data_IF_256205588303
#
_entry.id   IF_256205588303
#
_cell.length_a   1.000
_cell.length_b   1.000
_cell.length_c   1.000
_cell.angle_alpha   90.00
_cell.angle_beta   90.00
_cell.angle_gamma   90.00
#
_symmetry.space_group_name_H-M   'P 1'
#
loop_
_entity.id
_entity.type
_entity.pdbx_description
1 polymer ?
#
# COMPACT_ATOMS: atom_id res chain seq x y z
N UNK A 1 6.21 50.48 -1.62
CA UNK A 1 6.40 49.25 -1.20
C UNK A 1 5.67 47.80 -0.67
N UNK A 2 5.13 46.99 -0.79
CA UNK A 2 3.89 46.20 -0.57
C UNK A 2 5.13 45.09 0.14
N UNK A 3 4.49 44.95 1.83
CA UNK A 3 5.04 44.24 2.75
C UNK A 3 4.35 42.63 2.29
N UNK A 4 5.32 42.17 1.81
CA UNK A 4 4.46 40.37 1.48
C UNK A 4 4.11 39.90 3.21
N UNK A 5 2.78 39.18 2.74
CA UNK A 5 2.44 38.87 4.21
C UNK A 5 3.42 37.57 4.52
N UNK A 6 3.08 37.65 5.69
CA UNK A 6 4.40 36.36 6.19
C UNK A 6 3.61 34.93 5.98
N UNK A 7 3.91 33.59 4.58
CA UNK A 7 3.19 32.73 5.16
C UNK A 7 3.11 32.11 6.04
N UNK A 8 2.16 31.88 6.60
CA UNK A 8 2.09 30.91 8.20
C UNK A 8 2.33 29.40 7.59
N UNK A 9 3.32 28.83 7.70
CA UNK A 9 3.99 27.39 7.73
C UNK A 9 2.99 26.73 8.82
N UNK A 10 2.33 25.26 8.51
CA UNK A 10 1.79 24.41 9.41
C UNK A 10 3.05 24.05 10.49
N UNK A 11 2.80 24.14 11.76
CA UNK A 11 3.72 23.55 12.81
C UNK A 11 2.63 22.28 13.25
N UNK A 12 3.19 20.80 13.26
CA UNK A 12 2.86 19.72 13.56
C UNK A 12 3.09 19.87 14.97
N UNK A 13 1.90 19.43 15.68
CA UNK A 13 2.00 19.05 17.45
C UNK A 13 3.11 17.96 17.63
N UNK A 14 3.32 18.44 18.75
CA UNK A 14 5.06 17.70 19.57
C UNK A 14 5.27 16.73 19.58
N UNK A 15 3.79 15.53 19.00
CA UNK A 15 3.94 14.35 18.91
C UNK A 15 4.14 13.68 17.59
N UNK A 16 4.18 14.74 16.36
CA UNK A 16 4.46 14.40 15.50
C UNK A 16 6.33 15.10 14.87
N UNK A 17 7.02 14.11 14.22
CA UNK A 17 8.75 14.96 13.59
C UNK A 17 7.72 14.57 11.61
N UNK A 18 8.25 15.24 11.08
CA UNK A 18 8.29 15.51 9.38
C UNK A 18 9.18 14.51 9.52
N UNK A 19 8.62 12.90 8.15
CA UNK A 19 9.70 12.09 8.26
C UNK A 19 10.82 12.51 6.89
N UNK A 20 11.81 12.68 7.13
CA UNK A 20 13.16 13.48 6.45
C UNK A 20 13.40 12.47 5.31
N UNK A 21 13.21 10.81 5.52
CA UNK A 21 13.61 9.98 4.83
C UNK A 21 13.19 9.81 3.26
N UNK A 22 14.55 10.14 2.70
CA UNK A 22 14.65 9.84 1.32
C UNK A 22 13.68 8.75 1.02
N UNK A 23 13.07 9.27 -0.64
CA UNK A 23 11.86 8.01 -0.94
C UNK A 23 12.91 6.67 -1.35
N UNK A 24 12.50 5.68 -0.46
CA UNK A 24 13.39 4.18 -1.03
C UNK A 24 12.72 3.82 -2.47
N UNK A 25 11.87 4.56 -3.12
CA UNK A 25 11.50 4.30 -4.80
C UNK A 25 11.26 5.44 -5.36
N UNK A 26 11.86 5.60 -6.21
CA UNK A 26 12.23 6.52 -7.44
C UNK A 26 11.21 5.90 -8.78
N UNK A 27 10.10 6.07 -8.26
CA UNK A 27 8.70 5.18 -9.22
C UNK A 27 8.50 6.22 -9.94
N UNK A 28 8.62 6.03 -11.74
CA UNK A 28 8.19 7.42 -12.34
C UNK A 28 6.82 5.94 -13.34
N UNK A 29 5.53 5.86 -12.85
CA UNK A 29 4.40 5.31 -13.40
C UNK A 29 4.46 5.73 -15.05
N UNK A 30 4.10 4.59 -15.79
CA UNK A 30 3.34 4.65 -17.17
C UNK A 30 1.95 4.17 -17.40
N UNK A 31 1.56 3.90 -18.15
CA UNK A 31 -0.12 3.57 -18.67
C UNK A 31 0.11 2.20 -18.36
N UNK A 32 1.23 1.31 -18.33
CA UNK A 32 1.00 -0.20 -17.71
C UNK A 32 1.85 -0.71 -16.23
N UNK A 33 1.95 0.56 -15.86
CA UNK A 33 2.56 0.36 -14.16
C UNK A 33 1.06 0.48 -13.50
N UNK A 34 0.92 -0.78 -12.63
CA UNK A 34 -0.38 -1.09 -11.96
C UNK A 34 -0.08 -1.16 -10.11
N UNK A 35 -0.71 -0.18 -9.86
CA UNK A 35 -0.32 -0.34 -8.21
C UNK A 35 -1.34 -1.24 -7.59
N UNK A 36 -0.82 -1.97 -6.36
CA UNK A 36 -1.90 -2.72 -5.69
C UNK A 36 -1.48 -2.70 -4.50
N UNK A 37 -2.84 -2.84 -3.63
CA UNK A 37 -3.01 -2.95 -1.95
C UNK A 37 -3.00 -4.12 -1.07
N UNK A 38 -2.05 -4.49 -0.86
CA UNK A 38 -1.90 -5.88 -0.35
C UNK A 38 -2.31 -5.23 1.56
N UNK A 39 -3.47 -5.96 2.16
CA UNK A 39 -3.52 -5.79 3.39
C UNK A 39 -3.35 -7.12 4.08
N UNK A 40 -1.98 -6.69 5.34
CA UNK A 40 -1.77 -7.69 6.30
C UNK A 40 -1.94 -7.90 7.51
N UNK A 41 -2.55 -8.91 8.02
CA UNK A 41 -2.93 -8.84 9.50
C UNK A 41 -1.64 -8.83 10.76
N UNK A 42 -0.84 -7.46 10.86
CA UNK A 42 0.29 -7.43 11.41
C UNK A 42 0.48 -8.23 12.60
N UNK A 43 -0.47 -8.28 13.40
CA UNK A 43 -0.38 -8.49 14.69
C UNK A 43 -0.99 -10.05 14.75
N UNK A 44 -1.30 -11.13 13.85
CA UNK A 44 -1.45 -12.42 13.75
C UNK A 44 -0.49 -13.01 13.28
N UNK A 45 0.51 -12.29 12.14
CA UNK A 45 1.20 -13.04 11.07
C UNK A 45 2.71 -12.67 10.76
N UNK A 46 3.71 -13.21 11.25
CA UNK A 46 5.05 -12.76 11.18
C UNK A 46 5.51 -12.88 9.26
N UNK A 47 5.44 -12.08 8.77
CA UNK A 47 6.14 -11.91 7.23
C UNK A 47 7.12 -12.94 7.06
N UNK A 48 8.03 -13.07 7.54
CA UNK A 48 8.79 -13.96 7.40
C UNK A 48 8.53 -15.67 7.52
N UNK A 49 7.62 -16.08 7.66
CA UNK A 49 6.76 -17.33 7.46
C UNK A 49 6.21 -17.34 6.19
N UNK A 50 6.67 -16.37 5.23
CA UNK A 50 6.06 -16.46 3.62
C UNK A 50 7.69 -16.46 2.83
N UNK A 51 8.66 -15.96 3.65
CA UNK A 51 9.75 -15.70 3.02
C UNK A 51 10.25 -16.51 2.22
N UNK A 52 10.16 -16.58 0.17
CA UNK A 52 10.76 -16.80 -0.38
C UNK A 52 9.21 -18.23 -1.16
N UNK A 53 7.71 -17.69 -0.16
CA UNK A 53 6.52 -18.56 -0.89
C UNK A 53 6.30 -17.66 -1.93
N UNK A 54 5.66 -18.44 -3.23
CA UNK A 54 5.31 -18.07 -4.51
C UNK A 54 3.48 -18.19 -4.29
N UNK A 55 3.10 -17.35 -4.92
CA UNK A 55 1.54 -17.74 -5.02
C UNK A 55 0.95 -17.11 -6.51
N UNK A 56 0.17 -17.85 -6.90
CA UNK A 56 -0.50 -17.79 -8.40
C UNK A 56 -2.45 -16.99 -7.99
N UNK A 57 -1.96 -16.45 -7.81
CA UNK A 57 -3.78 -15.45 -8.13
C UNK A 57 -4.70 -15.58 -9.14
N UNK A 58 -6.02 -15.67 -9.49
CA UNK A 58 -7.04 -15.72 -10.35
C UNK A 58 -8.01 -14.41 -10.04
N UNK A 59 -7.21 -13.34 -10.40
CA UNK A 59 -7.59 -11.88 -10.45
C UNK A 59 -8.89 -11.85 -10.99
N UNK A 60 -9.84 -12.38 -12.25
CA UNK A 60 -10.95 -12.35 -12.83
C UNK A 60 -12.13 -13.03 -12.31
N UNK A 61 -12.17 -12.96 -10.61
CA UNK A 61 -12.70 -13.76 -9.77
C UNK A 61 -12.88 -13.19 -8.25
N UNK A 62 -14.08 -12.57 -7.85
CA UNK A 62 -14.20 -11.98 -6.99
C UNK A 62 -14.65 -12.79 -5.20
N UNK A 63 -14.14 -13.04 -4.43
CA UNK A 63 -13.94 -13.53 -3.71
C UNK A 63 -12.65 -14.20 -2.86
N UNK A 64 -12.63 -15.53 -3.12
CA UNK A 64 -10.96 -16.04 -2.68
C UNK A 64 -10.64 -15.90 -4.33
N UNK A 65 -9.23 -15.63 -4.46
CA UNK A 65 -8.18 -15.29 -5.26
C UNK A 65 -7.26 -16.82 -5.40
N UNK A 66 -6.95 -17.22 -3.78
CA UNK A 66 -5.89 -18.16 -3.82
C UNK A 66 -5.89 -18.83 -1.91
N UNK A 67 -5.13 -19.54 -1.71
CA UNK A 67 -4.61 -20.05 -0.22
C UNK A 67 -3.49 -19.46 -0.10
N UNK A 68 -2.37 -19.45 0.39
CA UNK A 68 -1.30 -19.18 1.15
C UNK A 68 -1.14 -20.22 2.41
N UNK A 69 -0.03 -21.10 2.39
CA UNK A 69 0.42 -21.65 3.65
C UNK A 69 1.51 -21.01 4.10
N UNK A 70 1.43 -21.11 5.69
CA UNK A 70 3.12 -20.28 6.06
C UNK A 70 3.70 -21.74 6.58
N UNK A 71 5.07 -21.56 7.00
CA UNK A 71 5.98 -22.72 7.40
C UNK A 71 5.61 -23.56 8.71
N UNK A 72 4.84 -22.87 9.10
CA UNK A 72 3.57 -23.88 10.42
C UNK A 72 2.96 -24.86 9.85
N UNK A 73 2.45 -24.34 8.72
CA UNK A 73 1.35 -25.22 7.95
C UNK A 73 -0.23 -24.61 8.23
N UNK A 74 -0.31 -23.42 8.54
CA UNK A 74 -1.57 -22.67 8.93
C UNK A 74 -1.79 -21.94 7.56
N UNK A 75 -3.15 -22.10 6.94
CA UNK A 75 -3.59 -21.60 5.41
C UNK A 75 -4.07 -20.55 5.95
N UNK A 76 -3.67 -19.68 4.41
CA UNK A 76 -4.55 -18.60 5.06
C UNK A 76 -5.39 -17.88 3.65
N UNK A 77 -6.34 -17.44 3.13
CA UNK A 77 -7.23 -17.31 2.28
C UNK A 77 -6.64 -15.58 1.92
N UNK A 78 -6.66 -15.69 0.42
CA UNK A 78 -6.24 -14.35 -0.01
C UNK A 78 -7.54 -13.95 -0.53
N UNK A 79 -8.15 -12.37 -0.42
CA UNK A 79 -9.10 -12.54 -0.95
C UNK A 79 -9.44 -10.61 -1.57
N UNK A 80 -9.83 -10.92 -2.80
CA UNK A 80 -10.62 -9.86 -3.45
C UNK A 80 -11.98 -9.43 -3.13
N UNK A 81 -12.51 -8.56 -2.56
CA UNK A 81 -13.91 -7.68 -2.54
C UNK A 81 -14.14 -6.21 -4.13
N UNK A 82 -14.23 -7.15 -5.25
CA UNK A 82 -14.63 -5.93 -6.45
C UNK A 82 -15.85 -5.09 -6.03
N UNK A 83 -16.30 -5.18 -4.82
CA UNK A 83 -17.41 -4.17 -4.43
C UNK A 83 -16.61 -3.35 -3.74
N UNK A 84 -16.12 -3.37 -2.91
CA UNK A 84 -14.60 -2.55 -2.84
C UNK A 84 -13.32 -2.12 -4.02
N UNK A 85 -14.33 -1.10 -4.72
CA UNK A 85 -12.96 -0.25 -5.57
C UNK A 85 -12.54 0.02 -4.65
N UNK A 86 -10.68 -0.04 -5.02
CA UNK A 86 -9.88 0.88 -3.98
C UNK A 86 -10.38 2.63 -3.93
N UNK A 87 -10.66 2.62 -2.84
CA UNK A 87 -10.95 4.20 -2.32
C UNK A 87 -9.14 4.78 -1.87
N UNK A 88 -8.25 4.46 -2.50
CA UNK A 88 -7.05 4.92 -2.10
C UNK A 88 -6.33 5.41 -3.37
N UNK A 89 -5.62 6.58 -2.53
CA UNK A 89 -5.09 7.13 -3.53
C UNK A 89 -2.95 7.12 -3.21
N UNK A 90 -2.30 6.80 -3.90
CA UNK A 90 -1.37 6.57 -3.70
C UNK A 90 0.15 7.83 -3.93
N UNK A 91 0.34 8.56 -2.35
CA UNK A 91 1.33 9.47 -3.09
C UNK A 91 2.80 8.91 -2.79
N UNK A 92 3.56 9.00 -3.99
CA UNK A 92 4.58 9.19 -4.62
C UNK A 92 5.10 10.52 -4.27
N UNK A 93 6.59 9.91 -3.12
CA UNK A 93 7.76 11.05 -3.18
C UNK A 93 8.16 11.69 -4.64
N UNK A 94 8.40 12.62 -4.12
CA UNK A 94 8.49 13.28 -5.59
C UNK A 94 9.24 14.76 -5.47
N UNK A 95 11.05 15.24 -5.64
CA UNK A 95 11.55 16.10 -4.75
C UNK A 95 10.94 17.19 -4.75
N UNK A 96 10.18 17.39 -6.03
CA UNK A 96 9.79 18.95 -6.34
C UNK A 96 7.80 18.65 -6.29
N UNK A 97 7.61 17.95 -6.74
CA UNK A 97 6.04 17.57 -7.39
C UNK A 97 5.61 16.24 -6.91
N UNK A 98 4.38 16.17 -6.02
CA UNK A 98 3.93 15.25 -5.33
C UNK A 98 2.99 14.48 -6.45
N UNK A 99 3.59 13.23 -7.00
CA UNK A 99 2.89 12.31 -8.19
C UNK A 99 1.57 11.76 -7.13
N UNK A 100 0.35 11.55 -8.32
CA UNK A 100 -0.34 10.59 -7.24
C UNK A 100 -0.78 9.45 -8.30
N UNK A 101 -0.95 8.26 -8.04
CA UNK A 101 -1.41 7.01 -8.56
C UNK A 101 -2.40 6.35 -8.04
N UNK A 102 -3.39 5.50 -8.67
CA UNK A 102 -4.41 5.32 -8.18
C UNK A 102 -3.97 3.90 -8.16
N UNK A 103 -4.86 3.06 -6.98
CA UNK A 103 -4.63 1.10 -6.92
C UNK A 103 -5.97 0.91 -7.79
N UNK A 104 -5.43 -0.65 -8.04
CA UNK A 104 -6.50 -0.87 -9.20
C UNK A 104 -6.77 -2.17 -8.85
N UNK A 105 -5.60 -2.42 -8.14
CA UNK A 105 -6.54 -3.96 -6.72
C UNK A 105 -5.93 -4.00 -5.50
N UNK A 106 -6.88 -4.14 -4.65
CA UNK A 106 -6.88 -4.58 -2.95
C UNK A 106 -7.53 -5.81 -2.64
N UNK A 107 -6.40 -6.24 -2.33
CA UNK A 107 -6.23 -7.64 -1.61
C UNK A 107 -6.16 -7.71 -0.25
N UNK A 108 -6.75 -8.71 0.33
CA UNK A 108 -7.14 -9.00 2.05
C UNK A 108 -5.85 -10.37 2.30
N UNK A 109 -5.22 -10.34 3.20
CA UNK A 109 -5.75 -12.01 3.38
C UNK A 109 -6.32 -12.24 4.85
N UNK A 110 -7.13 -13.30 4.91
CA UNK A 110 -8.18 -13.91 5.75
C UNK A 110 -7.24 -15.11 5.89
N UNK A 111 -7.54 -15.03 7.57
CA UNK A 111 -7.40 -16.68 8.43
C UNK A 111 -8.64 -17.69 8.15
N UNK A 112 -7.99 -18.73 7.06
CA UNK A 112 -9.01 -19.45 7.34
C UNK A 112 -9.55 -20.64 8.15
#
# INVERSE_FOLDING_TARGET
MVKAKARVRYEPGPAFEEVKEEAMLDISPTDSTEFWLIQWPKDQIDVLDFHGKELSLKLHSDGNLGNLENSSGKSYEIASFAAQKPDATVFLPSGSETKAGMVKYQLILLIA
#
